data_IF_363382050453
#
_entry.id   IF_363382050453
#
_cell.length_a   1.000
_cell.length_b   1.000
_cell.length_c   1.000
_cell.angle_alpha   90.00
_cell.angle_beta   90.00
_cell.angle_gamma   90.00
#
_symmetry.space_group_name_H-M   'P 1'
#
loop_
_entity.id
_entity.type
_entity.pdbx_description
1 polymer ?
#
# COMPACT_ATOMS: atom_id res chain seq x y z
N UNK A 1 -1.35 -8.95 3.08
CA UNK A 1 -0.44 -9.85 2.66
C UNK A 1 -0.07 -10.91 4.45
N UNK A 2 0.00 -10.25 5.94
CA UNK A 2 0.07 -11.18 6.62
C UNK A 2 -1.20 -11.55 7.35
N UNK A 3 -2.43 -11.05 6.75
CA UNK A 3 -3.88 -11.40 7.82
C UNK A 3 -3.80 -12.72 8.22
N UNK A 4 -3.26 -14.00 7.82
CA UNK A 4 -3.39 -14.88 7.51
C UNK A 4 -2.46 -15.69 8.83
N UNK A 5 -1.65 -14.60 9.11
CA UNK A 5 -0.27 -15.20 10.15
C UNK A 5 -1.49 -15.94 11.50
N UNK A 6 -0.90 -16.77 11.79
CA UNK A 6 -1.47 -17.33 13.01
C UNK A 6 -0.77 -16.73 14.24
N UNK A 7 -2.18 -16.53 15.36
CA UNK A 7 -1.85 -15.96 16.70
C UNK A 7 -0.74 -17.07 17.89
N UNK A 8 0.37 -16.55 17.58
CA UNK A 8 0.98 -17.50 18.51
C UNK A 8 0.89 -17.26 20.06
N UNK A 9 0.31 -18.85 20.82
CA UNK A 9 0.61 -19.17 22.29
C UNK A 9 1.94 -19.58 22.65
N UNK A 10 2.98 -19.71 22.09
CA UNK A 10 4.60 -20.64 22.34
C UNK A 10 5.60 -19.24 22.92
N UNK A 11 6.53 -19.74 23.43
CA UNK A 11 7.68 -18.92 23.65
C UNK A 11 8.28 -17.96 22.23
N UNK A 12 7.87 -16.80 22.02
CA UNK A 12 8.33 -15.87 21.00
C UNK A 12 7.00 -15.35 20.16
N UNK A 13 6.10 -15.39 20.69
CA UNK A 13 4.42 -14.94 19.93
C UNK A 13 4.49 -14.84 18.71
N UNK A 14 4.09 -13.35 18.41
CA UNK A 14 3.54 -13.48 16.87
C UNK A 14 4.73 -13.42 16.41
N UNK A 15 5.79 -12.67 16.20
CA UNK A 15 6.99 -12.61 15.84
C UNK A 15 7.23 -13.91 15.10
N UNK A 16 7.39 -15.07 16.54
CA UNK A 16 7.66 -16.18 15.59
C UNK A 16 7.04 -17.18 14.68
N UNK A 17 5.40 -16.91 15.02
CA UNK A 17 4.24 -17.48 14.10
C UNK A 17 4.61 -16.17 12.31
N UNK A 18 5.04 -15.69 12.45
CA UNK A 18 5.17 -14.93 11.63
C UNK A 18 6.65 -14.73 10.52
N UNK A 19 7.29 -15.19 11.13
CA UNK A 19 9.00 -15.82 10.45
C UNK A 19 8.77 -16.97 9.72
N UNK A 20 7.90 -18.47 11.06
CA UNK A 20 7.33 -19.80 9.91
C UNK A 20 6.60 -19.23 8.75
N UNK A 21 5.17 -18.00 8.92
CA UNK A 21 4.76 -17.96 7.86
C UNK A 21 5.46 -17.42 6.59
N UNK A 22 6.37 -16.09 7.22
CA UNK A 22 7.30 -16.19 6.32
C UNK A 22 8.01 -17.16 5.41
N UNK A 23 8.96 -17.88 6.07
CA UNK A 23 9.29 -19.25 5.58
C UNK A 23 8.92 -19.83 4.37
N UNK A 24 7.42 -20.10 4.80
CA UNK A 24 6.68 -21.18 4.65
C UNK A 24 5.29 -20.80 2.79
N UNK A 25 6.01 -19.45 3.05
CA UNK A 25 5.56 -18.77 1.87
C UNK A 25 6.04 -17.57 1.37
N UNK A 26 7.34 -17.71 1.08
CA UNK A 26 8.38 -17.16 0.33
C UNK A 26 8.29 -16.50 -0.85
N UNK A 27 8.03 -17.23 -1.99
CA UNK A 27 7.72 -17.22 -3.53
C UNK A 27 6.49 -16.66 -3.18
N UNK A 28 5.07 -16.35 -2.66
CA UNK A 28 3.76 -15.56 -2.69
C UNK A 28 4.26 -14.01 -2.25
N UNK A 29 5.49 -14.16 -1.25
CA UNK A 29 6.08 -12.86 -0.59
C UNK A 29 6.70 -12.28 -1.70
N UNK A 30 7.65 -12.85 -2.16
CA UNK A 30 8.31 -12.62 -3.55
C UNK A 30 7.67 -11.65 -4.53
N UNK A 31 6.28 -12.63 -4.88
CA UNK A 31 5.45 -12.24 -6.04
C UNK A 31 4.75 -10.87 -5.69
N UNK A 32 4.23 -11.00 -4.41
CA UNK A 32 3.69 -9.87 -4.17
C UNK A 32 4.53 -8.48 -4.03
N UNK A 33 5.51 -8.49 -3.37
CA UNK A 33 6.66 -7.70 -3.52
C UNK A 33 7.34 -6.49 -4.75
N UNK A 34 7.07 -7.62 -5.64
CA UNK A 34 7.66 -7.83 -7.45
C UNK A 34 6.20 -6.72 -7.84
N UNK A 35 5.05 -7.25 -7.38
CA UNK A 35 3.76 -6.62 -8.18
C UNK A 35 3.64 -5.01 -7.43
N UNK A 36 4.20 -5.33 -5.88
CA UNK A 36 4.47 -3.80 -5.37
C UNK A 36 5.37 -2.60 -6.11
N UNK A 37 6.09 -3.37 -5.79
CA UNK A 37 6.99 -2.39 -6.82
C UNK A 37 7.06 -2.09 -8.07
N UNK A 38 6.70 -2.79 -9.22
CA UNK A 38 6.30 -2.86 -10.59
C UNK A 38 5.35 -1.45 -10.25
N UNK A 39 4.17 -1.82 -9.84
CA UNK A 39 3.25 -0.56 -9.94
C UNK A 39 3.18 0.61 -9.58
N UNK A 40 4.34 0.73 -7.98
CA UNK A 40 5.21 2.22 -7.77
C UNK A 40 6.07 2.14 -8.62
N UNK A 41 6.80 1.54 -9.74
CA UNK A 41 7.56 1.99 -10.65
C UNK A 41 7.50 2.46 -11.89
N UNK A 42 6.35 1.57 -12.35
CA UNK A 42 5.90 1.88 -13.82
C UNK A 42 3.79 2.65 -13.85
N UNK A 43 3.32 2.86 -12.46
CA UNK A 43 2.04 3.62 -12.53
C UNK A 43 2.33 5.34 -11.31
N UNK A 44 2.96 4.74 -10.47
CA UNK A 44 3.44 5.61 -9.39
C UNK A 44 4.27 7.11 -9.83
N UNK A 45 5.38 6.63 -10.29
CA UNK A 45 6.57 6.79 -10.40
C UNK A 45 6.35 8.07 -11.73
N UNK A 46 5.77 7.51 -12.78
CA UNK A 46 5.76 8.77 -13.62
C UNK A 46 4.43 9.81 -13.24
N UNK A 47 3.77 10.32 -12.27
CA UNK A 47 2.83 10.45 -12.26
C UNK A 47 3.36 11.92 -12.09
N UNK A 48 2.50 13.33 -12.87
CA UNK A 48 3.29 14.45 -12.49
C UNK A 48 1.87 15.46 -11.97
N UNK A 49 0.78 14.96 -12.08
CA UNK A 49 -0.19 15.59 -11.44
C UNK A 49 -0.61 15.24 -10.41
N UNK A 50 -1.39 15.62 -9.45
CA UNK A 50 -2.52 15.24 -8.22
C UNK A 50 -3.44 14.81 -8.54
N UNK A 51 -4.18 15.03 -9.98
CA UNK A 51 -5.43 14.56 -10.56
C UNK A 51 -4.71 12.83 -11.10
N UNK A 52 -3.52 12.38 -11.77
CA UNK A 52 -3.10 11.53 -11.81
C UNK A 52 -2.85 10.56 -10.60
N UNK A 53 -2.32 11.48 -9.42
CA UNK A 53 -2.06 10.44 -8.21
C UNK A 53 -3.30 9.90 -7.98
N UNK A 54 -4.16 10.58 -7.99
CA UNK A 54 -5.42 10.26 -7.43
C UNK A 54 -6.13 8.81 -8.29
N UNK A 55 -5.84 8.56 -9.58
CA UNK A 55 -6.22 7.81 -10.86
C UNK A 55 -5.55 6.32 -10.00
N UNK A 56 -4.64 7.17 -10.10
CA UNK A 56 -3.54 5.47 -9.73
C UNK A 56 -3.81 5.13 -8.60
N UNK A 57 -4.13 5.81 -7.49
CA UNK A 57 -4.62 5.52 -6.15
C UNK A 57 -6.11 4.37 -5.76
N UNK A 58 -6.73 5.19 -6.98
CA UNK A 58 -8.41 4.36 -6.96
C UNK A 58 -8.95 5.56 -5.81
N UNK A 59 -8.44 6.63 -6.10
CA UNK A 59 -9.37 7.73 -5.20
C UNK A 59 -10.22 8.52 -5.96
N UNK A 60 -9.98 8.37 -7.10
CA UNK A 60 -10.83 9.72 -7.93
C UNK A 60 -12.19 9.61 -7.76
N UNK A 61 -13.14 8.18 -7.36
CA UNK A 61 -14.44 8.31 -7.13
C UNK A 61 -14.54 9.15 -5.68
N UNK A 62 -13.79 8.76 -4.92
CA UNK A 62 -13.88 9.73 -3.41
C UNK A 62 -13.85 11.27 -3.48
N UNK A 63 -12.47 11.40 -4.33
CA UNK A 63 -12.04 12.98 -4.60
C UNK A 63 -12.62 13.24 -6.43
N UNK A 64 -13.98 13.96 -6.29
CA UNK A 64 -14.23 14.41 -7.65
C UNK A 64 -13.81 15.19 -7.93
N UNK A 65 -13.24 16.29 -7.63
CA UNK A 65 -12.51 17.32 -8.06
C UNK A 65 -10.84 17.69 -7.44
N UNK A 66 -10.30 16.91 -8.06
CA UNK A 66 -8.18 17.25 -7.47
C UNK A 66 -7.95 18.23 -7.76
N UNK A 67 -8.68 19.32 -8.24
CA UNK A 67 -8.08 20.89 -8.15
C UNK A 67 -8.57 21.40 -6.98
N UNK A 68 -10.13 21.43 -6.67
CA UNK A 68 -10.57 22.03 -5.76
C UNK A 68 -10.60 21.58 -4.41
N UNK A 69 -10.28 20.32 -4.25
CA UNK A 69 -9.49 19.56 -2.82
C UNK A 69 -8.37 19.85 -2.92
N UNK A 70 -7.38 20.08 -3.74
CA UNK A 70 -6.33 20.34 -3.31
C UNK A 70 -6.04 21.94 -2.45
N UNK A 71 -6.69 22.81 -3.18
CA UNK A 71 -6.72 24.44 -3.31
C UNK A 71 -7.26 24.17 -1.38
N UNK A 72 -8.59 23.55 -1.58
CA UNK A 72 -9.20 24.12 -0.02
C UNK A 72 -8.04 23.21 1.10
N UNK A 73 -7.45 21.95 0.68
CA UNK A 73 -6.57 21.63 1.56
C UNK A 73 -5.44 22.49 2.21
N UNK A 74 -4.78 23.24 1.04
CA UNK A 74 -3.71 24.27 0.75
C UNK A 74 -4.40 25.42 2.31
N UNK A 75 -5.32 25.66 1.67
CA UNK A 75 -6.23 26.42 2.32
C UNK A 75 -6.49 26.68 3.56
N UNK A 76 -7.07 25.57 3.95
CA UNK A 76 -7.06 25.12 5.30
C UNK A 76 -5.85 24.76 6.57
N UNK A 77 -4.45 25.43 5.76
CA UNK A 77 -2.93 25.21 6.44
C UNK A 77 -2.89 26.26 7.37
N UNK A 78 -2.93 26.53 9.35
CA UNK A 78 -2.36 27.46 9.60
C UNK A 78 -0.77 28.82 8.95
#
# INVERSE_FOLDING_TARGET
MFKKVPTSNTEGGWSFSLAEFIRHNDMPIHEAADKALKTFQEEFMPVETFSEFLDVAGLLSEINDPDSFLKDLLNSIP
#
